data_IF_834334474002
#
_entry.id   IF_834334474002
#
_cell.length_a   1.000
_cell.length_b   1.000
_cell.length_c   1.000
_cell.angle_alpha   90.00
_cell.angle_beta   90.00
_cell.angle_gamma   90.00
#
_symmetry.space_group_name_H-M   'P 1'
#
loop_
_entity.id
_entity.type
_entity.pdbx_description
1 polymer ?
#
# COMPACT_ATOMS: atom_id res chain seq x y z
N UNK A 1 17.87 -19.55 -14.19
CA UNK A 1 17.38 -18.63 -15.53
C UNK A 1 16.91 -17.33 -14.19
N UNK A 2 17.31 -16.22 -14.49
CA UNK A 2 17.24 -15.30 -13.61
C UNK A 2 15.48 -14.51 -13.91
N UNK A 3 14.74 -14.77 -13.09
CA UNK A 3 13.63 -14.26 -13.41
C UNK A 3 13.64 -12.34 -14.24
N UNK A 4 13.15 -12.32 -15.38
CA UNK A 4 12.85 -10.53 -15.49
C UNK A 4 12.79 -9.97 -14.45
N UNK A 5 13.55 -9.02 -14.37
CA UNK A 5 13.65 -7.74 -13.09
C UNK A 5 12.51 -6.98 -13.88
N UNK A 6 11.80 -6.99 -12.96
CA UNK A 6 10.45 -5.89 -12.84
C UNK A 6 10.87 -5.23 -11.67
N UNK A 7 10.35 -3.78 -11.65
CA UNK A 7 10.17 -2.75 -10.69
C UNK A 7 8.44 -3.48 -10.44
N UNK A 8 8.41 -3.59 -8.81
CA UNK A 8 6.79 -3.74 -8.68
C UNK A 8 6.26 -2.66 -8.87
N UNK A 9 4.43 -2.57 -9.42
CA UNK A 9 3.63 -1.72 -9.18
C UNK A 9 2.97 -1.60 -7.96
N UNK A 10 2.32 -0.59 -7.22
CA UNK A 10 1.93 0.02 -6.58
C UNK A 10 0.43 0.63 -6.65
N UNK A 11 -0.69 0.52 -6.31
CA UNK A 11 -1.94 0.54 -6.02
C UNK A 11 -2.06 1.47 -4.96
N UNK A 12 -2.35 2.61 -4.45
CA UNK A 12 -2.40 3.08 -3.22
C UNK A 12 -3.83 3.49 -3.11
N UNK A 13 -4.82 3.90 -2.78
CA UNK A 13 -6.58 3.62 -2.95
C UNK A 13 -6.84 4.64 -1.84
N UNK A 14 -6.82 6.25 -2.37
CA UNK A 14 -7.30 6.85 -1.05
C UNK A 14 -5.70 8.12 -0.60
N UNK A 15 -6.34 9.43 -1.33
CA UNK A 15 -4.88 10.18 -1.03
C UNK A 15 -4.95 11.27 0.70
N UNK A 16 -5.39 10.12 1.54
CA UNK A 16 -5.46 10.92 3.01
C UNK A 16 -4.69 10.71 2.85
N UNK A 17 -3.58 11.12 4.74
CA UNK A 17 -2.56 10.90 5.18
C UNK A 17 -2.13 9.96 5.00
N UNK A 18 -2.65 8.83 5.30
CA UNK A 18 -2.18 7.39 5.22
C UNK A 18 -1.73 6.59 3.77
N UNK A 19 -2.25 7.25 3.13
CA UNK A 19 -1.89 6.76 1.29
C UNK A 19 -1.06 8.06 0.81
N UNK A 20 -1.05 9.20 1.12
CA UNK A 20 -0.14 9.88 0.65
C UNK A 20 0.79 9.40 0.99
N UNK A 21 1.44 9.32 2.60
CA UNK A 21 2.53 8.54 3.21
C UNK A 21 3.02 7.25 2.55
N UNK A 22 2.17 6.37 2.06
CA UNK A 22 2.73 5.24 1.21
C UNK A 22 3.29 4.95 -0.02
N UNK A 23 2.15 6.02 -0.49
CA UNK A 23 2.82 6.60 -1.73
C UNK A 23 3.78 7.12 -1.97
N UNK A 24 3.91 8.19 -1.18
CA UNK A 24 5.46 8.88 -1.34
C UNK A 24 6.61 7.99 -0.64
N UNK A 25 6.52 7.21 0.19
CA UNK A 25 7.34 5.97 0.51
C UNK A 25 7.35 5.19 -0.53
N UNK A 26 6.46 4.43 -1.00
CA UNK A 26 6.66 3.30 -2.25
C UNK A 26 7.73 4.16 -3.50
N UNK A 27 7.32 5.29 -3.77
CA UNK A 27 7.82 5.81 -4.78
C UNK A 27 9.28 6.62 -4.97
N UNK A 28 9.25 7.09 -3.56
CA UNK A 28 10.96 7.38 -3.57
C UNK A 28 11.46 6.22 -3.17
N UNK A 29 11.20 5.34 -3.09
CA UNK A 29 12.13 3.88 -3.24
C UNK A 29 12.51 3.14 -4.91
N UNK A 30 11.65 3.64 -5.38
CA UNK A 30 11.83 3.57 -7.20
C UNK A 30 10.60 2.65 -7.83
N UNK A 31 9.49 2.59 -6.87
CA UNK A 31 8.89 1.40 -7.09
C UNK A 31 7.75 2.58 -7.74
N UNK A 32 7.40 2.07 -9.20
CA UNK A 32 6.00 2.72 -10.04
C UNK A 32 4.72 2.36 -9.42
N UNK A 33 4.64 3.81 -8.81
CA UNK A 33 3.14 4.14 -7.57
C UNK A 33 2.41 5.00 -8.03
N UNK A 34 0.99 4.65 -8.51
CA UNK A 34 0.22 5.35 -8.56
C UNK A 34 -1.40 5.38 -7.21
N UNK A 35 -1.77 6.61 -6.44
CA UNK A 35 -2.20 7.31 -5.85
C UNK A 35 -3.10 7.71 -6.08
N UNK A 36 -4.60 7.29 -6.30
CA UNK A 36 -5.84 7.24 -6.65
C UNK A 36 -6.75 7.67 -5.68
N UNK A 37 -7.46 8.93 -5.95
CA UNK A 37 -8.19 9.58 -4.88
C UNK A 37 -9.45 10.06 -5.71
N UNK A 38 -10.85 10.14 -5.43
CA UNK A 38 -12.10 10.44 -5.75
C UNK A 38 -12.40 12.03 -5.88
N UNK A 39 -11.57 12.50 -4.87
CA UNK A 39 -11.08 13.71 -4.81
C UNK A 39 -10.15 14.81 -5.51
N UNK A 40 -10.42 16.02 -5.95
CA UNK A 40 -9.34 16.95 -6.69
C UNK A 40 -7.98 16.46 -6.36
N UNK A 41 -7.58 16.76 -4.85
CA UNK A 41 -6.64 17.19 -4.05
C UNK A 41 -6.36 16.13 -3.44
N UNK A 42 -5.07 15.76 -3.07
CA UNK A 42 -4.04 15.02 -1.82
C UNK A 42 -4.11 15.96 -0.59
N UNK A 43 -4.80 14.88 0.61
CA UNK A 43 -4.93 15.74 1.75
C UNK A 43 -6.37 14.72 2.75
N UNK A 44 -7.17 14.15 1.43
CA UNK A 44 -8.41 13.28 2.50
C UNK A 44 -9.05 14.69 2.87
N UNK A 45 -9.82 14.17 4.37
CA UNK A 45 -10.33 15.17 4.38
C UNK A 45 -9.62 16.85 4.58
N UNK A 46 -8.08 16.56 5.32
CA UNK A 46 -7.30 17.92 5.25
C UNK A 46 -7.62 19.25 4.26
N UNK A 47 -7.98 18.46 2.88
CA UNK A 47 -8.20 19.07 1.81
C UNK A 47 -9.79 19.60 1.24
N UNK A 48 -10.25 19.45 2.66
CA UNK A 48 -11.66 19.57 2.19
C UNK A 48 -12.05 21.10 2.84
N UNK A 49 -12.56 22.09 1.96
CA UNK A 49 -12.88 23.38 2.45
C UNK A 49 -13.52 24.12 4.01
N UNK A 50 -13.62 22.20 4.52
CA UNK A 50 -14.25 23.15 5.88
C UNK A 50 -13.47 22.47 7.22
N UNK A 51 -12.11 21.78 6.40
CA UNK A 51 -11.23 21.23 7.53
C UNK A 51 -10.93 21.80 8.40
N UNK A 52 -10.97 21.22 9.71
CA UNK A 52 -10.54 21.54 10.91
C UNK A 52 -8.91 22.07 10.96
N UNK A 53 -8.40 22.70 11.86
CA UNK A 53 -7.32 23.23 12.21
C UNK A 53 -6.85 22.06 13.01
N UNK A 54 -4.99 21.73 11.96
CA UNK A 54 -4.46 20.82 12.58
C UNK A 54 -2.89 21.39 13.85
N UNK A 55 -2.59 19.96 14.48
CA UNK A 55 -1.42 20.53 15.21
C UNK A 55 -0.26 21.04 13.87
N UNK A 56 0.62 21.72 14.46
CA UNK A 56 1.69 21.98 13.87
C UNK A 56 2.84 21.11 13.94
N UNK A 57 2.61 20.21 14.53
CA UNK A 57 3.64 18.93 14.22
C UNK A 57 2.82 18.08 13.96
N UNK A 58 2.08 18.44 12.94
CA UNK A 58 1.05 17.11 12.03
C UNK A 58 2.02 17.48 10.60
N UNK A 59 3.85 16.91 10.98
CA UNK A 59 4.67 16.75 9.59
C UNK A 59 5.36 15.58 9.72
N UNK A 60 6.19 14.98 8.34
CA UNK A 60 6.51 14.00 9.17
C UNK A 60 8.14 14.33 9.96
N UNK A 61 8.97 13.24 10.46
CA UNK A 61 9.82 13.07 10.83
C UNK A 61 11.02 12.37 10.41
N UNK A 62 10.51 11.46 8.95
CA UNK A 62 11.28 11.18 7.51
C UNK A 62 11.64 12.22 6.93
N UNK A 63 13.08 12.83 6.95
CA UNK A 63 13.57 13.69 6.56
C UNK A 63 13.61 13.82 5.20
N UNK A 64 13.45 12.79 3.92
CA UNK A 64 12.96 13.12 2.84
C UNK A 64 11.92 13.46 2.50
N UNK A 65 10.91 12.98 3.54
CA UNK A 65 9.81 13.58 3.28
C UNK A 65 8.85 14.57 3.71
N UNK A 66 9.79 15.66 4.95
CA UNK A 66 9.40 16.33 5.57
C UNK A 66 9.86 17.72 4.22
N UNK A 67 9.24 17.38 3.08
CA UNK A 67 9.73 18.61 2.12
C UNK A 67 9.00 20.34 2.15
N UNK A 68 8.25 20.57 3.11
CA UNK A 68 7.29 21.53 3.77
C UNK A 68 6.98 21.70 5.26
N UNK A 69 6.44 22.65 5.47
CA UNK A 69 6.42 22.90 7.07
C UNK A 69 4.30 23.14 7.17
N UNK A 70 4.07 22.50 8.00
CA UNK A 70 2.57 23.02 8.61
C UNK A 70 2.83 24.05 9.80
N UNK A 71 1.46 24.98 9.41
CA UNK A 71 1.09 26.71 9.99
C UNK A 71 0.68 26.18 11.00
N UNK A 72 0.09 25.09 11.10
CA UNK A 72 -1.63 24.46 11.69
C UNK A 72 -3.11 24.42 11.11
N UNK A 73 -2.94 24.96 9.91
CA UNK A 73 -4.12 24.96 8.46
C UNK A 73 -4.01 24.18 8.48
N UNK A 74 -5.29 23.04 8.01
CA UNK A 74 -5.66 21.60 7.30
C UNK A 74 -4.62 22.16 5.89
N UNK A 75 -5.13 23.23 5.04
CA UNK A 75 -4.80 23.22 3.97
C UNK A 75 -3.10 23.27 3.99
N UNK A 76 -2.45 24.08 5.08
CA UNK A 76 -0.83 23.20 5.40
C UNK A 76 -0.37 22.41 4.89
N UNK A 77 -0.95 21.50 5.52
CA UNK A 77 -1.30 19.69 6.35
C UNK A 77 -1.53 18.96 4.27
N UNK A 78 -2.67 19.40 3.90
CA UNK A 78 -3.26 19.17 2.90
C UNK A 78 -1.60 19.36 1.97
N UNK A 79 -1.39 20.60 1.40
CA UNK A 79 0.18 20.54 0.99
C UNK A 79 1.26 19.83 1.45
N UNK A 80 1.67 20.04 2.50
CA UNK A 80 2.55 18.78 3.14
C UNK A 80 2.50 17.49 2.68
N UNK A 81 1.50 17.07 2.62
CA UNK A 81 1.49 15.62 1.99
C UNK A 81 1.42 15.76 0.71
N UNK A 82 0.71 16.43 -0.32
CA UNK A 82 1.21 16.24 -1.83
C UNK A 82 2.60 16.48 -1.75
N UNK A 83 3.59 17.25 -1.18
CA UNK A 83 4.50 17.67 -1.64
C UNK A 83 5.62 16.88 -1.09
N UNK A 84 4.92 15.68 -0.28
CA UNK A 84 6.16 14.74 -0.26
C UNK A 84 5.45 13.49 -1.32
N UNK A 85 5.02 13.23 -1.68
CA UNK A 85 3.84 12.65 -2.83
C UNK A 85 4.63 12.85 -4.37
N UNK A 86 4.57 14.43 -4.46
CA UNK A 86 5.28 14.62 -5.74
C UNK A 86 6.96 14.64 -5.68
N UNK A 87 7.65 14.82 -4.68
CA UNK A 87 9.24 14.96 -3.86
C UNK A 87 9.39 13.16 -4.08
N UNK A 88 8.18 12.51 -3.48
CA UNK A 88 8.66 10.77 -4.28
C UNK A 88 8.49 10.37 -6.21
N UNK A 89 7.62 11.42 -6.47
CA UNK A 89 7.74 10.80 -7.61
C UNK A 89 6.20 9.85 -7.78
N UNK A 90 5.20 9.66 -6.95
CA UNK A 90 3.92 8.90 -7.35
C UNK A 90 3.47 9.33 -8.22
N UNK A 91 2.56 8.60 -9.23
CA UNK A 91 1.62 9.51 -10.03
C UNK A 91 0.03 9.14 -9.73
N UNK A 92 -0.25 10.62 -8.96
CA UNK A 92 -1.16 11.44 -8.70
C UNK A 92 -2.51 11.05 -9.87
N UNK A 93 -3.81 10.52 -9.42
CA UNK A 93 -4.89 10.12 -10.15
C UNK A 93 -5.91 10.77 -9.90
N UNK A 94 -6.11 11.84 -9.21
CA UNK A 94 -7.71 12.55 -8.79
C UNK A 94 -8.68 12.07 -9.75
N UNK A 95 -9.89 12.98 -9.00
CA UNK A 95 -11.35 12.48 -9.55
C UNK A 95 -11.23 10.73 -10.49
N UNK A 96 -10.40 9.79 -9.79
CA UNK A 96 -10.89 8.46 -10.05
C UNK A 96 -11.28 7.67 -9.11
N UNK A 97 -12.52 6.85 -9.38
CA UNK A 97 -13.11 6.21 -7.94
C UNK A 97 -12.58 4.82 -8.12
N UNK A 98 -11.83 4.02 -7.28
CA UNK A 98 -12.05 2.35 -7.44
C UNK A 98 -13.53 1.77 -7.36
N UNK A 99 -13.65 1.10 -8.23
CA UNK A 99 -15.18 0.16 -8.20
C UNK A 99 -14.64 -1.28 -7.59
N UNK A 100 -13.72 -1.88 -8.42
CA UNK A 100 -13.16 -3.39 -8.03
C UNK A 100 -11.73 -3.44 -7.58
N UNK A 101 -11.62 -4.60 -7.24
CA UNK A 101 -10.26 -4.89 -7.03
C UNK A 101 -10.23 -6.29 -7.13
N UNK A 102 -9.50 -7.33 -8.31
CA UNK A 102 -9.27 -8.37 -8.15
C UNK A 102 -8.02 -9.05 -7.97
N UNK A 103 -7.36 -10.14 -7.23
CA UNK A 103 -6.37 -10.57 -7.50
C UNK A 103 -6.11 -11.63 -8.50
N UNK A 104 -5.58 -11.65 -9.59
CA UNK A 104 -5.46 -13.10 -10.40
C UNK A 104 -3.90 -13.46 -10.19
N UNK A 105 -3.57 -14.77 -9.80
CA UNK A 105 -2.92 -15.89 -9.45
C UNK A 105 -1.95 -16.42 -10.40
N UNK A 106 -2.61 -16.62 -11.89
CA UNK A 106 -2.10 -16.57 -13.04
C UNK A 106 -0.71 -15.38 -13.03
N UNK A 107 -0.85 -14.05 -12.82
CA UNK A 107 -0.24 -13.14 -12.96
C UNK A 107 0.68 -12.81 -11.33
N UNK A 108 0.18 -12.90 -10.61
CA UNK A 108 0.69 -12.88 -8.83
C UNK A 108 0.41 -10.94 -9.19
N UNK A 109 -0.52 -10.43 -9.32
CA UNK A 109 -1.49 -9.00 -9.85
C UNK A 109 -2.50 -8.51 -9.14
N UNK A 110 -2.90 -7.56 -8.54
CA UNK A 110 -4.25 -7.23 -8.63
C UNK A 110 -4.94 -6.45 -9.88
N UNK A 111 -5.72 -7.03 -10.14
CA UNK A 111 -6.60 -6.49 -11.51
C UNK A 111 -7.80 -5.13 -10.33
N UNK A 112 -7.03 -3.48 -10.67
CA UNK A 112 -7.54 -2.38 -10.64
C UNK A 112 -9.04 -1.83 -11.16
N UNK A 113 -10.24 -1.73 -10.77
CA UNK A 113 -11.21 -1.49 -11.71
C UNK A 113 -11.58 -0.40 -11.17
N UNK A 114 -11.41 1.16 -12.18
CA UNK A 114 -11.61 2.51 -11.51
C UNK A 114 -12.34 3.39 -12.60
N UNK A 115 -13.06 4.27 -12.53
CA UNK A 115 -13.83 5.23 -13.12
C UNK A 115 -13.18 6.52 -13.16
N UNK A 116 -12.95 7.12 -13.95
CA UNK A 116 -11.68 7.96 -13.92
C UNK A 116 -12.73 9.66 -13.88
N UNK A 117 -12.11 10.52 -14.36
CA UNK A 117 -12.67 12.27 -14.29
C UNK A 117 -13.90 11.96 -15.72
N UNK A 118 -13.96 11.25 -16.01
CA UNK A 118 -14.88 11.29 -17.73
C UNK A 118 -16.10 10.39 -17.68
N UNK A 119 -15.88 9.59 -16.57
CA UNK A 119 -17.02 8.65 -16.61
C UNK A 119 -16.18 7.16 -16.91
N UNK A 120 -15.22 7.26 -17.78
CA UNK A 120 -14.73 5.96 -18.54
C UNK A 120 -14.47 4.86 -17.40
N UNK A 121 -14.58 3.90 -17.14
CA UNK A 121 -14.28 2.22 -16.50
C UNK A 121 -13.13 2.39 -17.25
N UNK A 122 -12.20 1.59 -16.61
CA UNK A 122 -10.74 0.98 -16.84
C UNK A 122 -10.21 0.04 -15.72
N UNK A 123 -9.33 -0.24 -16.16
CA UNK A 123 -8.84 -1.64 -15.56
C UNK A 123 -7.16 -1.85 -15.53
N UNK A 124 -6.25 -1.95 -14.60
CA UNK A 124 -5.24 -1.69 -14.58
C UNK A 124 -4.49 -2.68 -13.64
N UNK A 125 -3.09 -3.39 -13.82
CA UNK A 125 -2.85 -4.73 -13.38
C UNK A 125 -1.62 -3.53 -12.08
N UNK A 126 -1.82 -4.34 -11.04
CA UNK A 126 -0.78 -3.98 -9.78
C UNK A 126 0.27 -4.94 -8.87
N UNK A 127 1.02 -5.02 -8.66
CA UNK A 127 1.96 -6.05 -7.92
C UNK A 127 1.15 -5.94 -6.67
N UNK A 128 1.16 -4.66 -6.25
CA UNK A 128 0.72 -4.71 -4.73
C UNK A 128 -0.47 -3.66 -4.54
N UNK A 129 -1.62 -3.73 -3.93
CA UNK A 129 -2.67 -3.38 -3.32
C UNK A 129 -2.49 -2.22 -2.04
N UNK A 130 -2.76 -1.20 -2.04
CA UNK A 130 -2.53 -0.48 -0.35
C UNK A 130 -3.87 0.39 -0.45
N UNK A 131 -4.40 -0.34 0.53
CA UNK A 131 -6.16 0.52 0.95
C UNK A 131 -5.53 1.39 2.21
N UNK A 132 -6.19 2.67 1.69
CA UNK A 132 -5.98 3.94 2.42
C UNK A 132 -7.21 4.90 2.47
N UNK A 133 -8.63 3.96 2.13
CA UNK A 133 -9.69 4.66 2.33
C UNK A 133 -10.22 5.86 3.03
N UNK A 134 -9.78 5.28 4.49
CA UNK A 134 -10.42 5.72 6.00
C UNK A 134 -12.08 5.50 5.91
N UNK A 135 -12.60 4.13 4.66
CA UNK A 135 -13.45 3.64 4.67
C UNK A 135 -13.95 2.21 4.81
N UNK A 136 -14.69 1.31 5.01
CA UNK A 136 -15.12 -0.26 4.05
C UNK A 136 -14.83 0.07 2.55
N UNK A 137 -14.34 -1.04 2.37
CA UNK A 137 -13.68 -1.16 1.31
C UNK A 137 -14.21 -2.49 0.51
N UNK A 138 -15.56 -3.00 -0.11
CA UNK A 138 -15.89 -4.06 -0.21
C UNK A 138 -15.99 -4.14 -1.48
N UNK A 139 -15.54 -3.46 -2.45
CA UNK A 139 -15.38 -3.58 -4.10
C UNK A 139 -13.67 -4.10 -4.15
N UNK A 140 -13.06 -4.82 -2.81
CA UNK A 140 -11.60 -5.26 -2.86
C UNK A 140 -12.59 -6.70 -2.27
N UNK A 141 -12.55 -7.80 -3.65
CA UNK A 141 -12.07 -9.25 -4.21
C UNK A 141 -12.27 -10.06 -3.09
N UNK A 142 -12.31 -10.98 -1.79
CA UNK A 142 -11.71 -12.17 -1.19
C UNK A 142 -11.34 -13.50 -1.56
N UNK A 143 -10.37 -13.62 -2.38
CA UNK A 143 -10.49 -15.18 -3.18
C UNK A 143 -10.78 -16.33 -2.38
N UNK A 144 -12.00 -16.82 -3.80
CA UNK A 144 -11.94 -18.17 -3.06
C UNK A 144 -13.38 -17.59 -2.15
N UNK A 145 -13.72 -16.71 -1.91
CA UNK A 145 -14.53 -16.28 -0.57
C UNK A 145 -15.40 -15.13 -1.17
N UNK A 146 -16.38 -15.40 -1.69
CA UNK A 146 -17.37 -14.28 -2.63
C UNK A 146 -18.08 -13.68 -1.56
N UNK A 147 -18.54 -14.42 -0.76
CA UNK A 147 -19.66 -13.84 0.76
C UNK A 147 -18.77 -13.20 1.93
N UNK A 148 -17.51 -13.54 1.82
CA UNK A 148 -16.48 -12.46 2.90
C UNK A 148 -16.43 -10.96 2.77
N UNK A 149 -16.35 -9.99 3.09
CA UNK A 149 -15.96 -9.03 2.86
C UNK A 149 -14.28 -8.49 3.65
N UNK A 150 -13.58 -8.50 2.78
CA UNK A 150 -12.19 -7.46 2.63
C UNK A 150 -12.04 -6.79 4.49
N UNK A 151 -13.42 -6.05 4.81
CA UNK A 151 -12.89 -5.72 6.25
C UNK A 151 -12.91 -6.37 7.38
N UNK A 152 -13.45 -7.48 7.23
CA UNK A 152 -14.10 -8.72 8.17
C UNK A 152 -12.78 -9.36 8.36
N UNK A 153 -11.43 -9.03 7.61
CA UNK A 153 -10.41 -9.91 8.18
C UNK A 153 -9.36 -9.35 8.65
N UNK A 154 -8.78 -10.31 9.64
CA UNK A 154 -7.88 -10.14 10.31
C UNK A 154 -6.46 -9.23 9.49
N UNK A 155 -5.61 -8.23 9.99
CA UNK A 155 -4.07 -7.67 10.15
C UNK A 155 -3.34 -8.44 10.90
N UNK A 156 -2.16 -8.56 10.08
CA UNK A 156 -1.20 -8.82 10.53
C UNK A 156 -0.33 -7.61 11.01
N UNK A 157 0.21 -7.56 12.59
CA UNK A 157 0.43 -6.50 13.00
C UNK A 157 -0.42 -5.02 12.43
N UNK A 158 -1.61 -5.30 12.11
CA UNK A 158 -2.55 -3.98 12.17
C UNK A 158 -2.21 -3.62 10.43
N UNK A 159 -1.33 -3.73 9.37
CA UNK A 159 -0.97 -3.48 7.88
C UNK A 159 -1.08 -4.80 7.22
N UNK A 160 -0.96 -5.66 7.11
CA UNK A 160 -1.16 -6.64 6.45
C UNK A 160 -2.67 -7.98 6.16
N UNK A 161 -3.24 -7.88 5.05
CA UNK A 161 -4.26 -8.84 5.61
C UNK A 161 -4.02 -10.64 4.98
N UNK A 162 -4.89 -10.82 6.51
CA UNK A 162 -4.61 -12.15 6.19
C UNK A 162 -5.10 -12.80 5.50
N UNK A 163 -4.88 -13.50 4.63
CA UNK A 163 -5.62 -14.36 3.73
C UNK A 163 -5.53 -13.52 2.19
N UNK A 164 -5.49 -12.45 2.02
CA UNK A 164 -5.25 -11.88 1.13
C UNK A 164 -3.79 -10.79 0.18
N UNK A 165 -3.32 -11.53 -0.98
CA UNK A 165 -2.03 -11.50 -1.09
C UNK A 165 -1.48 -10.24 -1.68
N UNK A 166 -0.84 -9.91 -1.12
CA UNK A 166 0.02 -9.07 -1.60
C UNK A 166 -1.16 -7.14 -1.41
N UNK A 167 -1.82 -7.29 -0.27
CA UNK A 167 -2.89 -6.41 0.29
C UNK A 167 -2.04 -6.02 1.45
N UNK A 168 -1.84 -4.66 1.52
CA UNK A 168 -1.94 -3.63 2.51
C UNK A 168 -2.42 -2.56 3.56
N UNK A 169 -3.39 -2.34 4.30
CA UNK A 169 -4.10 -1.59 4.74
C UNK A 169 -3.30 -0.95 5.95
N UNK A 170 -3.22 0.50 5.69
CA UNK A 170 -2.14 1.80 5.92
C UNK A 170 -3.36 2.75 7.26
N UNK A 171 -4.64 2.68 6.77
CA UNK A 171 -5.20 3.60 7.05
C UNK A 171 -6.11 3.22 8.96
N UNK A 172 -6.02 2.36 9.50
CA UNK A 172 -6.40 1.90 10.12
C UNK A 172 -6.18 0.51 11.11
N UNK A 173 -6.48 -0.14 12.46
CA UNK A 173 -6.70 0.69 13.15
C UNK A 173 -5.39 1.61 13.80
N UNK A 174 -6.07 2.70 14.56
CA UNK A 174 -4.53 3.45 15.00
C UNK A 174 -4.65 3.11 16.76
N UNK A 175 -3.11 3.20 17.35
CA UNK A 175 -3.48 3.32 18.59
C UNK A 175 -3.81 4.58 19.38
N UNK A 176 -4.04 4.60 20.56
CA UNK A 176 -4.87 6.16 21.38
C UNK A 176 -3.86 6.48 22.26
N UNK A 177 -2.67 5.86 22.21
CA UNK A 177 -1.51 6.78 23.20
C UNK A 177 -0.92 7.81 22.78
N UNK A 178 -0.56 9.06 24.02
CA UNK A 178 0.12 10.06 23.80
C UNK A 178 1.01 10.62 22.84
N UNK A 179 1.69 9.44 22.37
CA UNK A 179 3.27 9.99 21.40
C UNK A 179 2.72 10.62 20.13
N UNK A 180 0.94 10.18 19.54
CA UNK A 180 0.21 10.69 18.61
C UNK A 180 0.46 12.46 19.04
N UNK A 181 0.28 12.75 19.84
CA UNK A 181 -0.08 13.94 19.99
C UNK A 181 1.21 14.95 19.64
N UNK A 182 2.51 14.43 20.19
CA UNK A 182 3.90 14.52 19.72
C UNK A 182 4.29 14.50 18.20
N UNK A 183 3.75 13.26 17.83
CA UNK A 183 4.55 12.58 16.32
C UNK A 183 3.03 12.32 15.87
N UNK A 184 2.02 13.19 15.05
CA UNK A 184 0.88 12.59 14.97
C UNK A 184 0.92 11.71 13.27
N UNK A 185 2.07 12.10 12.67
CA UNK A 185 2.18 10.75 11.61
C UNK A 185 3.09 9.62 11.79
N UNK A 186 3.15 9.31 12.87
CA UNK A 186 4.33 8.36 13.43
C UNK A 186 3.82 6.96 12.86
N UNK A 187 2.42 6.36 12.89
CA UNK A 187 2.22 5.18 12.71
C UNK A 187 2.16 5.11 11.18
N UNK A 188 1.68 6.17 10.64
CA UNK A 188 1.78 6.28 9.05
C UNK A 188 2.56 6.14 8.29
N UNK A 189 4.17 7.19 8.99
CA UNK A 189 5.55 6.54 8.94
C UNK A 189 5.83 5.21 8.77
N UNK A 190 5.07 4.51 9.66
CA UNK A 190 5.88 3.21 9.92
C UNK A 190 5.35 2.68 8.75
N UNK A 191 3.87 2.89 8.43
CA UNK A 191 3.44 1.91 7.69
C UNK A 191 3.59 2.01 6.29
N UNK A 192 3.82 3.30 5.82
CA UNK A 192 4.55 3.46 4.49
C UNK A 192 5.95 3.08 4.09
N UNK A 193 6.44 2.83 5.35
CA UNK A 193 7.98 2.36 5.60
C UNK A 193 8.10 0.95 5.43
N UNK A 194 6.85 0.20 5.96
CA UNK A 194 6.70 -0.82 6.07
C UNK A 194 6.24 -1.89 4.24
N UNK A 195 5.13 -0.53 3.71
CA UNK A 195 4.58 -0.50 2.22
C UNK A 195 6.00 -1.08 1.06
N UNK A 196 6.97 0.26 1.68
CA UNK A 196 8.07 -0.22 0.65
C UNK A 196 8.82 -0.99 0.89
N UNK A 197 9.14 -1.69 2.58
CA UNK A 197 9.85 -2.96 2.66
C UNK A 197 9.76 -4.03 1.41
N UNK A 198 8.15 -4.15 1.69
CA UNK A 198 6.98 -5.14 1.66
C UNK A 198 7.04 -5.33 -0.39
N UNK A 199 7.06 -4.21 -0.95
CA UNK A 199 7.45 -3.72 -1.99
C UNK A 199 8.78 -4.76 -2.46
N UNK A 200 9.85 -3.89 -2.14
CA UNK A 200 11.04 -4.70 -1.93
C UNK A 200 11.65 -5.84 -2.28
N UNK A 201 10.45 -6.80 -1.31
CA UNK A 201 10.47 -8.62 -1.01
C UNK A 201 10.05 -9.35 -2.44
N UNK A 202 8.94 -8.22 -3.09
CA UNK A 202 8.34 -9.03 -4.52
C UNK A 202 9.71 -8.12 -5.33
N UNK A 203 10.42 -7.69 -5.67
CA UNK A 203 11.21 -7.26 -6.18
C UNK A 203 12.42 -7.83 -6.60
N UNK A 204 12.95 -8.70 -5.40
CA UNK A 204 13.95 -9.86 -5.20
C UNK A 204 13.37 -10.97 -5.27
N UNK A 205 12.03 -11.60 -5.12
CA UNK A 205 11.24 -12.67 -5.32
C UNK A 205 10.88 -13.09 -6.95
N UNK A 206 10.35 -12.02 -7.69
CA UNK A 206 10.12 -11.74 -8.36
C UNK A 206 8.48 -11.69 -8.77
N UNK A 207 8.01 -11.89 -9.96
CA UNK A 207 6.01 -11.91 -9.95
C UNK A 207 5.47 -13.21 -9.28
N UNK A 208 4.73 -12.75 -8.38
CA UNK A 208 4.02 -13.65 -7.18
C UNK A 208 3.10 -13.35 -6.16
N UNK A 209 2.83 -14.15 -5.31
CA UNK A 209 1.80 -13.36 -4.19
C UNK A 209 2.79 -13.98 -2.83
N UNK A 210 2.99 -12.76 -2.04
CA UNK A 210 3.25 -13.21 -0.56
C UNK A 210 1.74 -12.55 0.11
N UNK A 211 1.96 -14.02 1.04
CA UNK A 211 1.38 -14.17 1.96
C UNK A 211 1.29 -14.44 3.55
N UNK A 212 0.65 -13.76 4.33
CA UNK A 212 0.66 -14.13 6.08
C UNK A 212 0.37 -15.58 5.90
N UNK A 213 1.31 -15.97 6.84
CA UNK A 213 0.83 -18.04 6.73
C UNK A 213 -0.12 -17.77 8.04
N UNK A 214 -0.97 -18.55 8.08
CA UNK A 214 -1.86 -18.51 9.19
C UNK A 214 -1.91 -18.45 10.83
N UNK A 215 -0.67 -19.46 10.86
CA UNK A 215 -0.28 -19.88 12.39
C UNK A 215 0.64 -18.85 12.58
N UNK A 216 1.00 -17.66 11.87
CA UNK A 216 2.35 -16.64 12.26
C UNK A 216 1.15 -15.45 12.02
N UNK A 217 -0.02 -15.24 12.06
CA UNK A 217 -0.63 -14.05 12.34
C UNK A 217 -0.10 -13.74 13.88
N UNK A 218 0.02 -12.33 13.97
CA UNK A 218 -0.19 -11.79 15.14
C UNK A 218 -0.91 -10.66 15.17
N UNK A 219 -1.47 -10.43 15.95
CA UNK A 219 -2.31 -8.63 16.10
C UNK A 219 -1.51 -7.29 16.31
N UNK A 220 -2.38 -6.37 15.92
CA UNK A 220 -1.40 -5.24 15.99
C UNK A 220 -0.67 -4.64 17.29
N UNK A 221 0.12 -4.24 17.79
CA UNK A 221 0.54 -3.78 19.04
C UNK A 221 -0.38 -2.51 19.47
N UNK A 222 -0.39 -2.35 20.55
CA UNK A 222 -1.72 -1.45 21.17
C UNK A 222 -0.84 0.14 21.27
N UNK A 223 0.43 0.36 21.52
CA UNK A 223 1.12 1.75 21.76
C UNK A 223 2.01 1.97 20.17
N UNK A 224 2.45 3.43 19.91
CA UNK A 224 3.05 3.73 18.79
C UNK A 224 4.30 2.90 18.62
N UNK A 225 5.07 3.11 19.74
CA UNK A 225 6.39 2.18 19.56
C UNK A 225 6.82 1.07 19.17
N UNK A 226 5.58 0.18 19.89
CA UNK A 226 5.11 -1.33 19.38
C UNK A 226 5.33 -1.64 18.39
N UNK A 227 4.07 -0.46 17.47
CA UNK A 227 3.60 -0.60 16.06
C UNK A 227 5.20 -0.44 15.14
N UNK A 228 5.72 0.73 15.33
CA UNK A 228 7.35 1.11 14.92
C UNK A 228 8.12 0.23 15.09
N UNK A 229 8.51 -0.43 16.09
CA UNK A 229 9.51 -1.51 16.26
C UNK A 229 8.91 -2.65 15.54
N UNK A 230 7.34 -3.19 15.28
CA UNK A 230 7.68 -4.54 14.34
C UNK A 230 7.31 -4.05 13.15
N UNK A 231 7.06 -2.83 12.70
CA UNK A 231 7.39 -2.06 11.25
C UNK A 231 8.62 -2.04 10.81
N UNK A 232 9.64 -2.11 11.62
CA UNK A 232 10.52 -1.25 10.85
C UNK A 232 11.61 -2.53 10.69
N UNK A 233 11.24 -3.54 9.94
CA UNK A 233 12.04 -4.59 9.34
C UNK A 233 10.89 -5.68 8.89
N UNK A 234 11.04 -6.22 7.73
CA UNK A 234 10.11 -7.65 7.03
C UNK A 234 10.78 -8.50 7.95
N UNK A 235 9.97 -9.27 8.01
CA UNK A 235 9.93 -10.57 8.55
C UNK A 235 9.58 -11.95 7.33
N UNK A 236 10.50 -12.26 7.01
CA UNK A 236 10.52 -13.48 5.54
C UNK A 236 9.97 -14.59 6.10
N UNK A 237 10.14 -15.17 7.38
CA UNK A 237 9.55 -16.25 8.30
C UNK A 237 7.93 -16.66 8.44
N UNK A 238 7.55 -15.19 8.64
CA UNK A 238 5.84 -14.84 8.82
C UNK A 238 5.10 -15.09 7.35
N UNK A 239 6.10 -15.02 6.59
CA UNK A 239 5.38 -15.37 4.94
C UNK A 239 6.02 -15.87 4.44
N UNK A 240 4.51 -16.66 3.31
CA UNK A 240 4.88 -17.33 2.09
C UNK A 240 4.68 -17.12 0.80
N UNK A 241 5.45 -17.05 0.35
CA UNK A 241 5.90 -16.82 -1.25
C UNK A 241 5.26 -17.73 -2.25
N UNK A 242 4.47 -17.50 -2.98
CA UNK A 242 4.23 -18.08 -4.44
C UNK A 242 4.09 -17.40 -5.40
N UNK A 243 4.91 -18.20 -6.38
CA UNK A 243 5.01 -17.70 -7.77
C UNK A 243 4.13 -17.57 -8.72
N UNK A 244 3.64 -16.24 -9.32
CA UNK A 244 3.31 -16.38 -10.51
C UNK A 244 2.79 -17.23 -11.12
N UNK A 245 1.45 -17.96 -12.04
CA UNK A 245 1.99 -19.28 -12.51
C UNK A 245 2.10 -19.07 -13.72
N UNK A 246 1.91 -18.12 -14.48
CA UNK A 246 2.07 -17.88 -15.57
C UNK A 246 3.62 -17.93 -15.91
N UNK A 247 4.40 -17.45 -14.81
CA UNK A 247 6.40 -17.82 -14.80
C UNK A 247 6.48 -18.73 -14.50
N UNK A 248 5.58 -20.08 -13.72
CA UNK A 248 6.46 -20.77 -13.20
C UNK A 248 6.23 -21.68 -14.46
N UNK A 249 6.02 -21.97 -15.31
CA UNK A 249 5.76 -22.72 -16.62
C UNK A 249 6.88 -22.26 -17.84
N UNK A 250 7.78 -21.00 -17.58
CA UNK A 250 8.13 -20.97 -18.54
C UNK A 250 9.80 -21.84 -18.15
N UNK A 251 9.92 -21.60 -16.60
CA UNK A 251 11.23 -21.79 -16.23
C UNK A 251 10.92 -23.42 -15.95
N UNK A 252 9.99 -24.45 -16.19
CA UNK A 252 9.95 -26.14 -16.49
C UNK A 252 10.40 -26.39 -17.82
N UNK A 253 9.54 -25.10 -18.98
CA UNK A 253 9.74 -25.79 -20.61
C UNK A 253 10.92 -25.24 -20.81
N UNK A 254 11.73 -24.13 -20.48
CA UNK A 254 13.01 -23.75 -20.39
C UNK A 254 13.87 -25.01 -20.31
N UNK A 255 13.90 -25.49 -18.84
CA UNK A 255 14.73 -26.64 -18.77
C UNK A 255 14.70 -27.91 -18.95
N UNK A 256 13.51 -28.09 -20.03
CA UNK A 256 12.93 -29.19 -20.59
C UNK A 256 13.53 -29.05 -21.82
N UNK A 257 13.83 -27.78 -22.57
CA UNK A 257 14.87 -27.32 -23.29
C UNK A 257 16.25 -27.67 -23.15
N UNK A 258 16.84 -27.00 -22.21
CA UNK A 258 18.38 -27.07 -21.94
C UNK A 258 18.24 -29.04 -22.01
N UNK A 259 17.41 -29.59 -21.16
CA UNK A 259 18.04 -31.04 -20.87
C UNK A 259 18.20 -31.81 -21.75
N UNK A 260 17.44 -31.16 -23.08
CA UNK A 260 16.92 -32.30 -24.60
C UNK A 260 18.08 -31.66 -25.38
N UNK A 261 18.55 -30.40 -25.54
CA UNK A 261 20.17 -30.12 -26.11
C UNK A 261 21.15 -30.75 -25.62
N UNK A 262 21.40 -31.66 -24.60
CA UNK A 262 22.78 -32.19 -23.94
C UNK A 262 22.48 -34.38 -24.15
#
# INVERSE_FOLDING_TARGET
MFDPYRRPTVAVIGAGPAGATAAAECAFSGFDTTLFDKREAIGGHLAAPDAEPVSKRLHYRTPYLKVTKVDGSAAAAARHLAAAVQAGGAEFRPHTTVTGAVFDEGEGQWEVTFIDAQGGEHTERFDILVRATGEASPWIAVPGRPNISVDDLYLHHGVEVVGLPNALFVDGPYPTDSSLKRHPLAVLEARGDYARRYARQLEIRGPGALTVKRDKWLVQPGAVRGIRSKLSEFDATVHEFKRASHYADDARRTARATAAAH
#
